data_IF_614157678901
#
_entry.id   IF_614157678901
#
_cell.length_a   1.000
_cell.length_b   1.000
_cell.length_c   1.000
_cell.angle_alpha   90.00
_cell.angle_beta   90.00
_cell.angle_gamma   90.00
#
_symmetry.space_group_name_H-M   'P 1'
#
loop_
_entity.id
_entity.type
_entity.pdbx_description
1 polymer ?
#
# COMPACT_ATOMS: atom_id res chain seq x y z
N UNK A 1 38.62 33.89 -17.56
CA UNK A 1 37.43 33.17 -16.49
C UNK A 1 36.48 32.31 -17.46
N UNK A 2 36.78 31.00 -16.90
CA UNK A 2 35.52 30.76 -18.06
C UNK A 2 34.65 29.67 -17.19
N UNK A 3 33.34 30.13 -16.71
CA UNK A 3 32.21 29.97 -16.36
C UNK A 3 31.34 28.62 -16.86
N UNK A 4 31.58 27.40 -17.15
CA UNK A 4 30.73 26.84 -17.32
C UNK A 4 28.82 26.77 -16.46
N UNK A 5 28.12 27.31 -17.83
CA UNK A 5 26.79 27.20 -17.27
C UNK A 5 26.25 25.82 -17.34
N UNK A 6 25.92 24.97 -16.42
CA UNK A 6 25.08 23.53 -16.18
C UNK A 6 23.95 23.67 -16.59
N UNK A 7 23.66 23.69 -17.95
CA UNK A 7 22.20 23.64 -18.83
C UNK A 7 21.19 22.64 -17.57
N UNK A 8 20.43 23.35 -17.09
CA UNK A 8 19.30 22.51 -16.16
C UNK A 8 18.23 21.74 -17.52
N UNK A 9 18.21 20.72 -17.59
CA UNK A 9 17.56 19.87 -18.24
C UNK A 9 16.11 20.16 -17.77
N UNK A 10 15.18 20.74 -18.69
CA UNK A 10 13.66 20.78 -18.41
C UNK A 10 12.95 19.21 -17.48
N UNK A 11 12.67 19.04 -16.64
CA UNK A 11 12.26 17.87 -16.07
C UNK A 11 10.87 17.74 -17.00
N UNK A 12 10.23 16.74 -18.01
CA UNK A 12 8.66 16.70 -17.99
C UNK A 12 8.18 16.62 -16.86
N UNK A 13 6.66 17.12 -17.25
CA UNK A 13 5.36 16.74 -16.14
C UNK A 13 5.19 15.61 -15.97
N UNK A 14 5.56 14.71 -14.79
CA UNK A 14 4.94 13.97 -14.99
C UNK A 14 3.21 13.75 -14.66
N UNK A 15 2.43 13.01 -15.47
CA UNK A 15 1.19 13.04 -15.66
C UNK A 15 0.56 12.76 -14.61
N UNK A 16 -0.60 13.86 -14.18
CA UNK A 16 -1.11 13.60 -12.78
C UNK A 16 -1.96 12.42 -12.83
N UNK A 17 -2.35 11.43 -11.72
CA UNK A 17 -2.80 10.58 -11.73
C UNK A 17 -4.21 10.75 -11.28
N UNK A 18 -5.61 10.83 -12.18
CA UNK A 18 -6.80 10.98 -12.62
C UNK A 18 -7.80 9.65 -12.00
N UNK A 19 -8.89 9.56 -11.57
CA UNK A 19 -9.83 8.71 -10.82
C UNK A 19 -11.25 9.08 -11.17
N UNK A 20 -11.84 8.47 -11.67
CA UNK A 20 -13.84 8.74 -10.81
C UNK A 20 -14.20 8.31 -9.98
N UNK A 21 -14.88 8.71 -9.22
CA UNK A 21 -15.60 8.38 -8.17
C UNK A 21 -15.93 6.64 -8.00
N UNK A 22 -16.72 6.34 -9.44
CA UNK A 22 -16.76 4.81 -9.61
C UNK A 22 -16.03 4.82 -11.16
N UNK A 23 -15.03 3.55 -11.06
CA UNK A 23 -14.19 2.89 -11.86
C UNK A 23 -15.72 1.54 -12.53
N UNK A 24 -14.86 0.92 -13.89
CA UNK A 24 -15.43 0.24 -14.39
C UNK A 24 -15.83 -1.19 -14.04
N UNK A 25 -15.13 -1.59 -12.63
CA UNK A 25 -14.78 -2.79 -12.02
C UNK A 25 -14.00 -4.14 -12.93
N UNK A 26 -13.82 -3.42 -14.06
CA UNK A 26 -12.68 -4.62 -14.77
C UNK A 26 -11.32 -3.77 -14.67
N UNK A 27 -10.77 -4.77 -14.60
CA UNK A 27 -9.41 -4.96 -14.11
C UNK A 27 -8.01 -5.48 -15.15
N UNK A 28 -6.85 -3.99 -15.32
CA UNK A 28 -5.83 -4.77 -15.94
C UNK A 28 -4.87 -4.63 -15.21
N UNK A 29 -4.42 -6.30 -14.87
CA UNK A 29 -3.57 -6.89 -14.02
C UNK A 29 -2.15 -6.48 -14.58
N UNK A 30 -1.27 -6.17 -14.62
CA UNK A 30 0.45 -5.53 -14.40
C UNK A 30 0.98 -6.96 -14.97
N UNK A 31 2.08 -6.47 -15.82
CA UNK A 31 2.99 -8.18 -16.19
C UNK A 31 3.63 -8.76 -14.59
N UNK A 32 4.21 -9.97 -15.05
CA UNK A 32 5.16 -10.34 -13.84
C UNK A 32 6.11 -9.22 -14.17
N UNK A 33 7.40 -9.58 -12.38
CA UNK A 33 8.46 -8.88 -12.59
C UNK A 33 8.99 -9.77 -13.92
N UNK A 34 10.15 -8.92 -14.70
CA UNK A 34 10.85 -9.27 -15.80
C UNK A 34 11.89 -9.87 -15.43
N UNK A 35 12.17 -9.79 -14.04
CA UNK A 35 13.47 -10.90 -13.35
C UNK A 35 13.22 -12.08 -12.47
N UNK A 36 11.56 -12.09 -12.13
CA UNK A 36 10.91 -13.37 -11.67
C UNK A 36 11.76 -13.15 -9.57
N UNK A 37 11.77 -11.89 -9.95
CA UNK A 37 12.47 -11.85 -8.00
C UNK A 37 11.43 -12.90 -7.35
N UNK A 38 12.09 -13.07 -6.33
CA UNK A 38 11.37 -13.61 -5.24
C UNK A 38 12.36 -12.68 -3.70
N UNK A 39 11.04 -12.08 -3.11
CA UNK A 39 11.44 -11.17 -2.56
C UNK A 39 11.70 -11.83 -1.33
N UNK A 40 12.98 -11.90 -0.42
CA UNK A 40 13.29 -12.31 0.59
C UNK A 40 13.36 -13.60 0.88
N UNK A 41 14.50 -13.94 2.03
CA UNK A 41 15.51 -15.25 2.10
C UNK A 41 14.61 -16.51 2.39
N UNK A 42 13.85 -16.49 3.14
CA UNK A 42 13.22 -17.98 3.66
C UNK A 42 11.50 -17.63 4.03
N UNK A 43 10.67 -18.81 4.78
CA UNK A 43 9.59 -18.68 4.47
C UNK A 43 8.65 -18.92 3.45
N UNK A 44 7.30 -19.18 4.11
CA UNK A 44 6.21 -18.98 2.96
C UNK A 44 6.21 -18.24 1.47
N UNK A 45 6.13 -18.67 0.65
CA UNK A 45 6.11 -18.40 -0.74
C UNK A 45 4.41 -17.62 -0.80
N UNK A 46 4.08 -15.98 -1.04
CA UNK A 46 3.03 -15.88 -1.27
C UNK A 46 3.19 -14.87 -3.11
N UNK A 47 2.62 -15.75 -3.85
CA UNK A 47 2.55 -15.03 -5.09
C UNK A 47 1.44 -14.13 -5.29
N UNK A 48 1.56 -12.90 -5.76
CA UNK A 48 0.83 -11.62 -6.24
C UNK A 48 0.60 -11.05 -7.40
N UNK A 49 -0.87 -10.84 -7.61
CA UNK A 49 -0.81 -10.01 -9.00
C UNK A 49 -1.43 -8.15 -8.48
N UNK A 50 -0.64 -7.47 -9.04
CA UNK A 50 -1.34 -6.07 -9.31
C UNK A 50 -2.22 -5.87 -10.15
N UNK A 51 -3.28 -5.25 -10.11
CA UNK A 51 -4.49 -5.09 -11.10
C UNK A 51 -5.21 -3.72 -10.35
N UNK A 52 -5.07 -3.17 -11.14
CA UNK A 52 -5.63 -1.77 -11.57
C UNK A 52 -7.16 -1.57 -11.93
N UNK A 53 -8.49 -0.87 -11.95
CA UNK A 53 -9.25 -0.92 -11.93
C UNK A 53 -9.30 0.19 -12.90
N UNK A 54 -9.67 0.10 -14.36
CA UNK A 54 -10.42 0.96 -15.20
C UNK A 54 -11.22 1.91 -15.19
N UNK A 55 -10.63 3.16 -15.71
CA UNK A 55 -11.17 4.02 -15.06
C UNK A 55 -10.11 4.98 -14.67
N UNK A 56 -9.18 5.10 -14.00
CA UNK A 56 -8.23 5.27 -12.88
C UNK A 56 -7.04 5.75 -14.30
N UNK A 57 -6.13 6.87 -14.56
CA UNK A 57 -5.53 7.26 -15.45
C UNK A 57 -4.07 7.94 -15.03
N UNK A 58 -3.31 7.90 -15.75
CA UNK A 58 -2.15 8.64 -15.16
C UNK A 58 -1.12 7.70 -14.08
N UNK A 59 -1.19 6.68 -14.40
CA UNK A 59 -0.35 5.56 -13.41
C UNK A 59 0.81 5.20 -14.09
N UNK A 60 1.87 5.61 -13.58
CA UNK A 60 3.28 4.86 -14.43
C UNK A 60 3.28 3.40 -13.45
N UNK A 61 2.78 2.51 -14.98
CA UNK A 61 2.91 1.04 -14.27
C UNK A 61 3.62 0.14 -14.13
N UNK A 62 5.15 0.64 -14.75
CA UNK A 62 6.01 0.35 -14.55
C UNK A 62 6.70 0.66 -13.28
N UNK A 63 6.63 1.75 -13.05
CA UNK A 63 6.97 2.63 -11.52
C UNK A 63 6.63 1.75 -10.09
N UNK A 64 4.52 1.98 -10.89
CA UNK A 64 3.91 1.09 -9.91
C UNK A 64 4.20 -0.43 -9.20
N UNK A 65 4.89 -0.63 -9.90
CA UNK A 65 4.98 -2.70 -9.92
C UNK A 65 6.39 -2.64 -9.13
N UNK A 66 7.74 -1.35 -9.82
CA UNK A 66 8.78 -1.15 -8.54
C UNK A 66 8.21 -0.88 -7.27
N UNK A 67 7.44 -0.10 -6.93
CA UNK A 67 7.26 0.71 -5.75
C UNK A 67 6.95 -0.55 -5.03
N UNK A 68 6.05 -1.33 -5.32
CA UNK A 68 5.27 -2.35 -5.08
C UNK A 68 6.66 -3.31 -4.34
N UNK A 69 6.98 -3.71 -5.58
CA UNK A 69 8.18 -4.85 -4.94
C UNK A 69 9.24 -4.37 -4.09
N UNK A 70 9.90 -3.28 -4.12
CA UNK A 70 10.44 -2.40 -3.31
C UNK A 70 10.07 -2.22 -2.02
N UNK A 71 8.75 -2.21 -1.70
CA UNK A 71 7.60 -2.31 -0.32
C UNK A 71 7.92 -3.50 0.31
N UNK A 72 7.11 -4.71 -0.78
CA UNK A 72 7.59 -5.97 0.44
C UNK A 72 8.47 -6.35 0.47
N UNK A 73 10.03 -5.88 -0.17
CA UNK A 73 11.44 -6.24 -0.44
C UNK A 73 12.35 -5.76 0.51
N UNK A 74 11.50 -4.38 1.08
CA UNK A 74 12.21 -3.51 2.21
C UNK A 74 13.10 -4.23 3.21
N UNK A 75 13.59 -3.48 3.55
CA UNK A 75 14.45 -4.53 4.79
C UNK A 75 13.95 -4.39 6.15
N UNK A 76 13.16 -3.57 6.35
CA UNK A 76 12.06 -3.62 7.17
C UNK A 76 10.50 -3.96 6.84
N UNK A 77 10.27 -4.65 6.24
CA UNK A 77 8.57 -5.18 5.09
C UNK A 77 8.64 -6.38 5.52
N UNK A 78 7.60 -6.66 5.64
CA UNK A 78 6.99 -8.27 6.19
C UNK A 78 8.35 -9.37 5.74
N UNK A 79 9.09 -9.25 4.61
CA UNK A 79 9.98 -10.50 4.26
C UNK A 79 10.85 -10.27 5.71
N UNK A 80 11.68 -9.15 6.02
CA UNK A 80 12.47 -8.89 7.34
C UNK A 80 12.39 -10.22 8.21
N UNK A 81 11.27 -10.77 8.40
CA UNK A 81 11.54 -11.67 10.15
C UNK A 81 11.63 -13.17 9.02
N UNK A 82 11.88 -13.28 8.12
CA UNK A 82 12.07 -15.03 7.63
C UNK A 82 10.88 -15.52 7.39
N UNK A 83 9.61 -15.17 7.75
CA UNK A 83 7.87 -16.30 7.53
C UNK A 83 7.78 -15.65 6.30
N UNK A 84 7.56 -14.90 5.45
CA UNK A 84 7.69 -14.67 4.06
C UNK A 84 8.40 -14.57 3.32
N UNK A 85 7.82 -15.03 1.98
CA UNK A 85 8.59 -13.90 0.95
C UNK A 85 7.26 -13.84 -0.47
N UNK A 86 7.74 -13.10 -1.59
CA UNK A 86 6.80 -12.45 -2.31
C UNK A 86 7.10 -12.78 -3.82
N UNK A 87 6.45 -13.02 -4.75
CA UNK A 87 6.40 -13.38 -6.01
C UNK A 87 5.71 -12.45 -6.69
N UNK A 88 5.84 -11.28 -7.32
CA UNK A 88 5.07 -10.49 -8.97
C UNK A 88 5.08 -11.63 -9.64
N UNK A 89 3.46 -11.65 -10.25
CA UNK A 89 3.06 -12.84 -11.11
C UNK A 89 2.22 -12.05 -12.02
N UNK A 90 2.46 -12.46 -12.84
CA UNK A 90 1.41 -11.50 -14.90
C UNK A 90 0.14 -12.47 -14.64
N UNK A 91 -0.22 -11.60 -15.32
CA UNK A 91 -1.94 -11.80 -16.50
C UNK A 91 -1.71 -14.12 -16.67
N UNK A 92 -3.01 -14.68 -16.06
CA UNK A 92 -2.76 -16.28 -16.27
C UNK A 92 -2.21 -17.06 -15.69
N UNK A 93 -1.31 -16.16 -14.67
CA UNK A 93 -0.28 -17.09 -13.79
C UNK A 93 -1.12 -17.42 -12.25
N UNK A 94 -1.15 -18.34 -11.46
CA UNK A 94 -1.23 -18.63 -10.52
C UNK A 94 -1.07 -17.41 -9.08
N UNK A 95 -1.78 -16.89 -8.73
CA UNK A 95 -1.86 -16.32 -7.42
C UNK A 95 -2.01 -16.64 -5.89
N UNK A 96 -1.87 -16.43 -5.24
CA UNK A 96 -2.21 -16.50 -4.02
C UNK A 96 -3.35 -15.24 -3.14
N UNK A 97 -3.22 -13.48 -4.28
CA UNK A 97 -3.75 -12.58 -3.61
C UNK A 97 -3.34 -12.01 -4.73
N UNK A 98 -4.55 -10.70 -4.93
CA UNK A 98 -4.38 -9.30 -5.75
C UNK A 98 -4.52 -8.46 -5.28
N UNK A 99 -3.13 -7.16 -5.62
CA UNK A 99 -3.09 -5.80 -4.91
C UNK A 99 -4.01 -5.23 -5.88
N UNK A 100 -5.34 -4.53 -5.30
CA UNK A 100 -5.94 -4.19 -6.25
C UNK A 100 -5.82 -2.35 -6.08
N UNK A 101 -6.13 -1.95 -6.90
CA UNK A 101 -6.38 -0.16 -6.75
C UNK A 101 -7.44 0.13 -7.44
N UNK A 102 -8.40 0.54 -6.44
CA UNK A 102 -10.01 0.71 -7.21
C UNK A 102 -10.07 2.31 -6.58
N UNK A 103 -11.45 2.92 -7.31
CA UNK A 103 -11.76 4.09 -7.22
C UNK A 103 -12.90 3.93 -5.82
N UNK A 104 -13.15 5.13 -5.25
CA UNK A 104 -13.56 4.76 -4.07
C UNK A 104 -14.71 4.29 -3.72
N UNK A 105 -16.11 4.50 -5.33
CA UNK A 105 -17.30 3.59 -4.63
C UNK A 105 -17.24 2.07 -4.89
N UNK A 106 -15.90 1.92 -5.99
CA UNK A 106 -16.08 0.26 -5.90
C UNK A 106 -15.16 -0.40 -5.00
N UNK A 107 -14.81 0.43 -4.21
CA UNK A 107 -14.28 0.19 -2.61
C UNK A 107 -15.46 -0.76 -2.27
N UNK A 108 -16.37 0.06 -2.07
CA UNK A 108 -17.44 -0.46 -1.13
C UNK A 108 -18.21 -1.68 -1.77
N UNK A 109 -18.19 -1.99 -2.81
CA UNK A 109 -18.94 -3.23 -3.53
C UNK A 109 -17.58 -4.77 -3.16
N UNK A 110 -15.95 -4.46 -2.93
CA UNK A 110 -15.45 -5.28 -2.40
C UNK A 110 -14.78 -5.34 -1.24
N UNK A 111 -15.46 -4.19 -0.18
CA UNK A 111 -14.96 -4.07 1.12
C UNK A 111 -15.85 -4.85 2.19
N UNK A 112 -16.75 -5.31 1.82
CA UNK A 112 -18.24 -5.77 2.11
C UNK A 112 -19.05 -5.51 3.87
N UNK A 113 -18.54 -4.59 4.21
CA UNK A 113 -18.91 -3.60 5.25
C UNK A 113 -19.70 -2.22 5.22
N UNK A 114 -19.89 -1.71 6.16
CA UNK A 114 -20.31 0.09 5.93
C UNK A 114 -19.85 0.73 4.46
N UNK A 115 -20.56 1.09 3.56
CA UNK A 115 -19.97 1.56 2.53
C UNK A 115 -19.68 2.98 3.12
N UNK A 116 -18.23 3.43 3.15
CA UNK A 116 -17.02 4.61 3.80
C UNK A 116 -16.43 5.03 2.33
N UNK A 117 -16.37 4.90 1.30
CA UNK A 117 -15.58 5.21 0.21
C UNK A 117 -14.24 5.87 0.30
N UNK A 118 -13.38 5.58 1.85
CA UNK A 118 -12.35 6.33 2.25
C UNK A 118 -11.50 5.36 2.49
N UNK A 119 -11.57 4.41 3.18
CA UNK A 119 -10.21 3.22 3.77
C UNK A 119 -10.46 2.06 2.46
N UNK A 120 -9.17 1.85 2.83
CA UNK A 120 -8.45 0.30 2.10
C UNK A 120 -9.05 -0.95 2.93
N UNK A 121 -8.92 -2.04 2.47
CA UNK A 121 -9.07 -3.30 2.94
C UNK A 121 -8.75 -4.43 2.67
N UNK A 122 -8.85 -5.82 3.53
CA UNK A 122 -8.79 -7.19 3.09
C UNK A 122 -9.74 -7.55 2.96
N UNK A 123 -10.13 -8.15 1.92
CA UNK A 123 -11.70 -9.40 2.17
C UNK A 123 -10.82 -10.38 1.02
N UNK A 124 -11.20 -11.64 1.64
CA UNK A 124 -10.48 -12.99 1.12
C UNK A 124 -8.87 -12.67 0.65
N UNK A 125 -8.72 -13.24 -0.41
CA UNK A 125 -7.29 -13.26 -1.78
C UNK A 125 -7.85 -11.39 -2.12
N UNK A 126 -8.02 -10.68 -1.94
CA UNK A 126 -8.19 -9.23 -2.58
C UNK A 126 -7.66 -8.41 -1.33
N UNK A 127 -6.40 -7.88 -1.79
CA UNK A 127 -5.96 -6.86 -1.06
C UNK A 127 -6.12 -5.48 -1.53
N UNK A 128 -7.73 -4.37 -1.33
CA UNK A 128 -7.89 -3.23 -1.50
C UNK A 128 -7.37 -2.55 -1.33
N UNK A 129 -6.74 -1.41 -1.80
CA UNK A 129 -6.30 -0.39 -1.96
C UNK A 129 -6.92 0.83 -2.31
N UNK A 130 -7.83 1.98 -1.99
CA UNK A 130 -8.53 2.81 -2.05
C UNK A 130 -7.14 3.81 -3.27
N UNK A 131 -7.82 3.89 -4.58
CA UNK A 131 -7.05 5.13 -5.13
C UNK A 131 -6.88 6.45 -4.82
N UNK A 132 -8.07 7.05 -3.96
CA UNK A 132 -8.41 8.50 -3.21
C UNK A 132 -7.23 8.68 -2.26
N UNK A 133 -6.99 7.70 -1.63
CA UNK A 133 -6.24 7.39 -0.41
C UNK A 133 -4.19 7.51 -1.12
N UNK A 134 -4.52 6.52 -2.25
CA UNK A 134 -3.13 7.00 -3.08
C UNK A 134 -2.40 7.82 -3.21
N UNK A 135 -3.40 8.54 -3.95
CA UNK A 135 -3.14 9.87 -4.57
C UNK A 135 -2.89 11.20 -3.56
N UNK A 136 -3.77 10.82 -2.73
CA UNK A 136 -4.06 11.93 -1.59
C UNK A 136 -3.43 11.93 -0.37
N UNK A 137 -3.15 10.61 0.25
CA UNK A 137 -3.25 10.31 1.48
C UNK A 137 -4.39 10.50 2.50
N UNK A 138 -3.96 10.88 3.39
CA UNK A 138 -4.75 11.64 4.36
C UNK A 138 -4.15 12.97 5.57
N UNK A 139 -5.38 13.57 5.50
CA UNK A 139 -4.97 14.93 6.63
C UNK A 139 -4.60 14.63 7.76
N UNK A 140 -3.47 15.60 8.29
CA UNK A 140 -2.22 15.16 9.35
C UNK A 140 -1.61 14.19 9.30
N UNK A 141 -1.34 13.26 8.25
CA UNK A 141 -0.45 12.14 8.97
C UNK A 141 0.95 12.39 9.39
N UNK A 142 1.38 13.41 9.13
CA UNK A 142 2.95 13.72 9.37
C UNK A 142 3.88 13.23 9.09
N UNK A 143 3.45 12.70 8.05
CA UNK A 143 4.53 11.96 7.20
C UNK A 143 4.55 12.03 5.69
N UNK A 144 5.40 12.18 4.61
CA UNK A 144 5.23 12.22 2.94
C UNK A 144 4.41 11.26 2.21
N UNK A 145 3.32 11.81 1.42
CA UNK A 145 2.69 10.45 0.84
C UNK A 145 3.41 9.27 0.23
N UNK A 146 4.88 9.57 -0.11
CA UNK A 146 5.20 8.02 -0.43
C UNK A 146 5.39 7.31 1.19
N UNK A 147 5.60 7.63 2.17
CA UNK A 147 5.48 6.69 3.53
C UNK A 147 3.78 6.43 3.70
N UNK A 148 2.56 7.18 3.53
CA UNK A 148 1.78 6.83 3.08
C UNK A 148 1.34 5.72 2.42
N UNK A 149 1.88 5.59 1.78
CA UNK A 149 1.61 4.26 0.27
C UNK A 149 2.34 2.73 0.97
N UNK A 150 3.44 3.57 0.75
CA UNK A 150 3.98 2.25 1.72
C UNK A 150 3.81 1.72 3.20
N UNK A 151 2.14 2.21 3.73
CA UNK A 151 1.87 2.33 4.76
C UNK A 151 0.50 1.34 4.28
N UNK A 152 -0.15 2.00 3.28
CA UNK A 152 -1.23 1.44 2.95
C UNK A 152 -0.85 0.03 2.33
N UNK A 153 0.28 -0.36 1.56
CA UNK A 153 0.39 -1.79 1.05
C UNK A 153 0.70 -2.58 2.04
N UNK A 154 1.66 -1.96 3.01
CA UNK A 154 1.86 -3.43 4.19
C UNK A 154 0.74 -3.85 5.52
N UNK A 155 -0.02 -2.58 5.27
CA UNK A 155 -1.25 -2.90 6.59
C UNK A 155 -2.40 -3.39 5.86
N UNK A 156 -2.98 -3.36 4.59
CA UNK A 156 -3.47 -4.14 3.98
C UNK A 156 -3.00 -6.18 3.48
N UNK A 157 -1.77 -5.35 3.37
CA UNK A 157 -0.70 -7.09 3.07
C UNK A 157 -0.65 -7.79 4.59
N UNK A 158 -0.50 -7.09 5.66
CA UNK A 158 -0.27 -7.68 7.02
C UNK A 158 -2.00 -8.14 7.35
N UNK A 159 -3.03 -7.81 6.81
CA UNK A 159 -4.53 -8.56 7.09
C UNK A 159 -4.37 -9.96 5.93
N UNK A 160 -3.63 -10.18 4.93
CA UNK A 160 -3.54 -11.11 3.93
C UNK A 160 -3.11 -11.98 4.87
N UNK A 161 -1.71 -11.79 5.85
CA UNK A 161 -0.90 -12.60 6.39
C UNK A 161 -1.26 -12.78 7.64
N UNK A 162 -2.27 -12.48 8.03
CA UNK A 162 -3.14 -12.65 9.20
C UNK A 162 -3.06 -12.00 10.52
N UNK A 163 -2.35 -10.92 10.36
CA UNK A 163 -2.42 -10.12 11.02
C UNK A 163 -3.48 -9.18 11.72
N UNK A 164 -4.14 -8.92 13.17
CA UNK A 164 -5.48 -7.99 13.57
C UNK A 164 -4.91 -6.95 13.30
N UNK A 165 -5.83 -5.95 13.54
CA UNK A 165 -5.30 -4.55 13.91
C UNK A 165 -4.63 -3.96 15.20
N UNK A 166 -3.73 -3.61 15.50
CA UNK A 166 -3.14 -2.81 16.84
C UNK A 166 -3.15 -1.86 17.03
N UNK A 167 -3.10 -1.12 18.51
CA UNK A 167 -3.51 0.01 18.63
C UNK A 167 -2.30 0.85 19.13
N UNK A 168 -2.36 2.22 19.08
CA UNK A 168 -1.07 2.72 19.27
C UNK A 168 -0.32 2.41 20.84
N UNK A 169 0.79 2.37 21.21
CA UNK A 169 1.23 1.77 22.10
C UNK A 169 1.69 2.83 22.93
N UNK A 170 1.49 4.11 22.66
CA UNK A 170 1.86 5.70 23.60
C UNK A 170 2.51 6.69 22.80
N UNK A 171 1.65 8.11 23.10
CA UNK A 171 2.15 8.91 22.34
C UNK A 171 3.64 9.52 22.27
N UNK A 172 3.42 9.78 20.93
CA UNK A 172 4.90 10.10 20.34
C UNK A 172 5.72 8.86 19.95
N UNK A 173 5.27 7.53 20.16
CA UNK A 173 5.64 6.18 19.29
C UNK A 173 5.54 6.26 17.93
N UNK A 174 6.88 5.28 17.42
CA UNK A 174 5.85 5.06 16.21
C UNK A 174 4.76 3.98 16.23
N UNK A 175 3.85 4.50 15.19
CA UNK A 175 2.44 3.36 15.31
C UNK A 175 2.69 2.08 14.72
N UNK A 176 2.04 0.94 15.09
CA UNK A 176 2.53 -0.39 14.82
C UNK A 176 1.55 -0.27 13.31
N UNK A 177 2.46 -1.19 12.37
CA UNK A 177 2.04 -0.72 10.97
C UNK A 177 0.91 -1.16 10.83
N UNK A 178 -0.04 -2.34 11.56
CA UNK A 178 -1.33 -2.91 12.02
C UNK A 178 -2.34 -1.59 12.52
N UNK A 179 -1.90 -0.89 13.39
CA UNK A 179 -2.63 0.62 13.33
C UNK A 179 -3.52 1.18 12.47
N UNK A 180 -4.74 1.24 12.59
CA UNK A 180 -5.56 1.77 11.27
C UNK A 180 -5.10 3.32 11.29
N UNK A 181 -3.73 3.51 10.45
CA UNK A 181 -3.86 5.17 10.41
C UNK A 181 -4.61 5.93 9.70
N UNK A 182 -4.90 5.33 8.44
CA UNK A 182 -5.43 6.01 7.79
C UNK A 182 -7.27 6.68 8.68
N UNK A 183 -7.09 6.20 9.60
CA UNK A 183 -8.30 6.77 10.68
C UNK A 183 -7.71 7.45 11.46
N UNK A 184 -6.52 7.43 12.20
CA UNK A 184 -6.00 8.13 13.10
C UNK A 184 -4.63 7.72 13.73
N UNK A 185 -4.00 8.54 14.58
CA UNK A 185 -2.34 8.15 14.67
C UNK A 185 -2.81 8.15 15.96
N UNK A 186 -3.68 8.38 16.67
CA UNK A 186 -4.01 8.49 18.41
C UNK A 186 -2.81 9.14 19.06
N UNK A 187 -2.09 9.76 18.51
CA UNK A 187 -0.93 10.08 19.51
C UNK A 187 0.43 9.54 18.85
N UNK A 188 0.24 8.19 18.13
CA UNK A 188 0.99 8.03 17.69
C UNK A 188 2.31 8.81 16.99
N UNK A 189 3.53 8.55 16.32
CA UNK A 189 4.22 8.86 14.79
C UNK A 189 3.55 8.41 13.80
N UNK A 190 3.59 8.28 12.59
CA UNK A 190 3.33 7.64 11.46
C UNK A 190 4.74 6.33 11.31
N UNK A 191 4.15 5.61 10.52
CA UNK A 191 5.40 3.96 10.39
C UNK A 191 4.58 3.53 9.15
N UNK A 192 4.93 3.12 8.17
CA UNK A 192 4.99 2.31 7.06
C UNK A 192 5.22 1.05 7.16
N UNK A 193 6.40 0.29 8.26
CA UNK A 193 6.83 -0.53 8.21
C UNK A 193 6.51 -1.80 9.42
N UNK A 194 6.48 -2.65 9.48
CA UNK A 194 6.48 -3.76 10.55
C UNK A 194 7.49 -4.39 11.16
N UNK A 195 8.85 -4.13 11.05
CA UNK A 195 9.94 -4.12 11.27
C UNK A 195 10.43 -3.38 11.78
N UNK A 196 11.34 -3.18 13.27
CA UNK A 196 11.94 -1.93 13.16
C UNK A 196 13.34 -2.47 14.14
N UNK A 197 14.64 -1.80 14.31
CA UNK A 197 15.73 -2.52 14.67
C UNK A 197 15.87 -4.15 14.69
N UNK A 198 15.19 -4.58 13.71
CA UNK A 198 15.48 -6.00 13.37
C UNK A 198 14.32 -6.97 13.57
N UNK A 199 13.50 -6.04 14.84
CA UNK A 199 12.11 -6.84 15.72
C UNK A 199 10.89 -6.46 14.90
N UNK A 200 9.79 -7.13 14.76
CA UNK A 200 8.76 -7.14 14.45
C UNK A 200 7.92 -6.20 15.48
N UNK A 201 7.54 -4.87 15.24
CA UNK A 201 7.36 -3.88 15.81
C UNK A 201 5.39 -4.05 16.16
N UNK A 202 4.97 -4.04 17.37
CA UNK A 202 3.61 -4.23 17.32
C UNK A 202 3.21 -3.36 18.88
N UNK A 203 1.95 -3.02 19.13
CA UNK A 203 1.52 -2.25 19.92
C UNK A 203 0.49 -3.67 20.44
N UNK A 204 -0.82 -3.12 21.16
CA UNK A 204 -1.91 -3.99 21.94
C UNK A 204 -2.83 -4.35 20.76
N UNK A 205 -3.00 -5.10 20.73
CA UNK A 205 -4.43 -5.44 19.83
C UNK A 205 -5.11 -5.26 19.79
N UNK A 206 -6.21 -4.44 18.94
CA UNK A 206 -7.49 -3.81 19.12
C UNK A 206 -7.60 -3.02 18.01
N UNK A 207 -8.76 -1.97 18.06
CA UNK A 207 -9.28 -1.32 16.58
C UNK A 207 -9.96 -0.18 17.34
N UNK A 208 -9.87 1.46 16.87
CA UNK A 208 -10.75 2.10 17.69
C UNK A 208 -12.00 2.45 16.84
N UNK A 209 -13.02 2.49 17.20
CA UNK A 209 -14.04 3.34 17.01
C UNK A 209 -14.19 4.70 15.76
N UNK A 210 -13.60 4.78 14.88
CA UNK A 210 -13.14 6.47 14.73
C UNK A 210 -14.56 6.44 13.15
N UNK A 211 -14.65 7.36 13.58
CA UNK A 211 -15.54 8.10 12.77
C UNK A 211 -14.81 8.09 11.65
N UNK A 212 -15.22 8.08 10.15
CA UNK A 212 -15.09 8.03 8.38
C UNK A 212 -14.52 9.27 8.77
N UNK A 213 -13.77 10.14 7.78
CA UNK A 213 -14.04 11.78 7.30
C UNK A 213 -14.55 11.80 6.50
N UNK A 214 -15.76 12.70 6.39
CA UNK A 214 -16.37 13.17 5.37
C UNK A 214 -15.76 14.43 4.37
N UNK A 215 -15.11 13.63 3.29
CA UNK A 215 -14.61 13.97 2.10
C UNK A 215 -13.57 15.69 2.48
#
# INVERSE_FOLDING_TARGET
>A
MGGEQASKVPERPVPAITYPSRGTVKFTVLPADPEREVLGASGKLFRFQIAIEGGIKGIDNAALAKFVRETYGAVNGWTAGGKFRFQQVGPGEASDFRLMFVTPETRDTYCGYAPDRYTSCRIGDRVVLNIARWVHGVPNYGAPLLTYRKYMINHETGHRLGYAHQLCPGAGQPAPVMQQQTLGLHGCVANQSPYRNGALYRGPLGKYDDSIPTS
#
